data_IF_847390351120
#
_entry.id   IF_847390351120
#
_cell.length_a   1.000
_cell.length_b   1.000
_cell.length_c   1.000
_cell.angle_alpha   90.00
_cell.angle_beta   90.00
_cell.angle_gamma   90.00
#
_symmetry.space_group_name_H-M   'P 1'
#
loop_
_entity.id
_entity.type
_entity.pdbx_description
1 polymer ?
#
# COMPACT_ATOMS: atom_id res chain seq x y z
N UNK A 1 -47.57 10.56 23.64
CA UNK A 1 -47.81 9.37 22.79
C UNK A 1 -47.20 8.49 22.27
N UNK A 2 -47.95 7.32 23.00
CA UNK A 2 -47.21 5.54 22.38
C UNK A 2 -47.68 5.36 21.62
N UNK A 3 -46.62 5.13 20.21
CA UNK A 3 -46.90 4.20 19.33
C UNK A 3 -46.11 2.70 19.56
N UNK A 4 -47.32 2.17 18.69
CA UNK A 4 -47.04 0.30 19.46
C UNK A 4 -46.62 -0.55 18.36
N UNK A 5 -45.14 -1.03 19.08
CA UNK A 5 -44.65 -2.07 17.83
C UNK A 5 -45.67 -3.15 17.21
N UNK A 6 -45.56 -3.47 16.15
CA UNK A 6 -46.65 -4.76 15.45
C UNK A 6 -45.75 -5.56 14.97
N UNK A 7 -45.81 -7.04 16.06
CA UNK A 7 -44.56 -8.25 15.72
C UNK A 7 -45.48 -8.91 14.85
N UNK A 8 -45.45 -9.16 13.67
CA UNK A 8 -46.13 -10.18 12.44
C UNK A 8 -45.17 -11.50 12.38
N UNK A 9 -45.66 -12.78 13.10
CA UNK A 9 -44.85 -13.96 13.52
C UNK A 9 -45.67 -14.89 12.07
N UNK A 10 -44.48 -15.11 11.45
CA UNK A 10 -45.05 -15.82 10.16
C UNK A 10 -44.43 -17.10 10.65
N UNK A 11 -45.29 -18.22 10.35
CA UNK A 11 -45.49 -19.66 10.76
C UNK A 11 -44.42 -20.59 9.88
N UNK A 12 -43.93 -21.16 10.12
CA UNK A 12 -43.31 -22.31 9.24
C UNK A 12 -44.12 -23.63 9.07
N UNK A 13 -44.13 -23.59 8.29
CA UNK A 13 -44.93 -24.93 7.11
C UNK A 13 -43.86 -25.95 6.85
N UNK A 14 -43.50 -27.19 7.76
CA UNK A 14 -42.66 -28.56 7.07
C UNK A 14 -43.01 -29.07 5.87
N UNK A 15 -42.57 -29.31 4.91
CA UNK A 15 -43.28 -30.43 4.04
C UNK A 15 -41.76 -31.24 4.09
N UNK A 16 -42.03 -32.54 4.59
CA UNK A 16 -41.42 -33.83 4.61
C UNK A 16 -41.59 -34.22 3.08
N UNK A 17 -40.23 -34.44 2.28
CA UNK A 17 -40.42 -35.11 0.64
C UNK A 17 -38.96 -36.15 1.58
N UNK A 18 -40.08 -37.59 0.87
CA UNK A 18 -39.42 -39.14 1.55
C UNK A 18 -38.37 -39.38 0.79
N UNK A 19 -37.18 -40.35 0.92
CA UNK A 19 -36.04 -40.75 0.39
C UNK A 19 -36.26 -41.80 -0.45
N UNK A 20 -36.24 -41.97 -1.52
CA UNK A 20 -35.39 -43.06 -2.51
C UNK A 20 -34.21 -43.76 -2.82
N UNK A 21 -33.74 -44.91 -2.31
CA UNK A 21 -32.40 -45.27 -2.26
C UNK A 21 -32.05 -46.11 -3.89
N UNK A 22 -31.24 -45.45 -4.60
CA UNK A 22 -30.49 -46.23 -5.35
C UNK A 22 -29.58 -46.12 -4.94
N UNK A 23 -28.48 -47.40 -5.17
CA UNK A 23 -26.90 -47.43 -4.93
C UNK A 23 -26.37 -47.21 -6.44
N UNK A 24 -24.94 -47.04 -5.86
CA UNK A 24 -23.85 -46.48 -6.64
C UNK A 24 -22.90 -46.31 -6.19
N UNK A 25 -21.92 -47.14 -6.55
CA UNK A 25 -20.58 -47.24 -6.21
C UNK A 25 -19.62 -46.02 -5.93
N UNK A 26 -19.07 -46.55 -4.44
CA UNK A 26 -18.17 -45.82 -4.09
C UNK A 26 -16.82 -44.84 -4.96
N UNK A 27 -16.79 -43.96 -5.44
CA UNK A 27 -14.99 -43.32 -6.32
C UNK A 27 -15.01 -42.47 -4.95
N UNK A 28 -13.80 -42.74 -4.45
CA UNK A 28 -12.60 -41.56 -3.87
C UNK A 28 -12.73 -40.54 -4.13
N UNK A 29 -12.75 -39.14 -4.38
CA UNK A 29 -12.43 -38.15 -4.90
C UNK A 29 -12.00 -37.09 -3.68
N UNK A 30 -10.21 -37.20 -3.49
CA UNK A 30 -9.74 -36.31 -2.24
C UNK A 30 -10.54 -34.72 -3.49
N UNK A 31 -11.31 -34.25 -2.62
CA UNK A 31 -11.49 -32.83 -3.00
C UNK A 31 -10.89 -32.48 -2.48
N UNK A 32 -9.60 -31.81 -2.72
CA UNK A 32 -9.00 -30.42 -2.03
C UNK A 32 -9.86 -29.79 -2.05
N UNK A 33 -9.92 -29.15 -0.92
CA UNK A 33 -10.96 -27.73 -0.40
C UNK A 33 -9.70 -26.63 -1.13
N UNK A 34 -10.52 -26.09 -1.62
CA UNK A 34 -9.83 -25.01 -2.35
C UNK A 34 -9.97 -23.94 -1.71
N UNK A 35 -9.50 -23.60 -0.52
CA UNK A 35 -9.79 -22.02 0.30
C UNK A 35 -9.94 -21.09 -1.32
N UNK A 36 -11.18 -21.00 -1.35
CA UNK A 36 -11.11 -19.42 -2.38
C UNK A 36 -11.21 -18.37 -1.28
N UNK A 37 -10.22 -17.40 -0.93
CA UNK A 37 -9.87 -16.61 -0.32
C UNK A 37 -11.08 -15.30 -1.27
N UNK A 38 -12.10 -15.38 -1.17
CA UNK A 38 -13.16 -14.12 -1.53
C UNK A 38 -12.52 -12.90 -1.02
N UNK A 39 -12.02 -12.79 -2.14
CA UNK A 39 -11.02 -11.10 -2.59
C UNK A 39 -12.13 -10.21 -1.95
N UNK A 40 -11.88 -9.73 -0.85
CA UNK A 40 -12.79 -8.80 -0.32
C UNK A 40 -12.60 -7.53 -1.67
N UNK A 41 -13.88 -6.98 -1.86
CA UNK A 41 -14.08 -5.64 -3.21
C UNK A 41 -12.69 -5.35 -2.64
N UNK A 42 -12.24 -4.60 -1.95
CA UNK A 42 -12.23 -3.64 -1.40
C UNK A 42 -10.38 -3.67 -1.02
N UNK A 43 -10.21 -4.85 -1.20
CA UNK A 43 -8.46 -5.43 -0.54
C UNK A 43 -7.57 -5.69 -2.10
N UNK A 44 -7.58 -4.65 -2.93
CA UNK A 44 -6.41 -4.23 -3.63
C UNK A 44 -4.87 -4.16 -3.78
N UNK A 45 -4.67 -4.49 -2.57
CA UNK A 45 -3.37 -4.26 -2.06
C UNK A 45 -3.40 -4.79 -0.49
N UNK A 46 -2.24 -5.31 -0.13
CA UNK A 46 -1.94 -5.55 1.53
C UNK A 46 -1.17 -4.05 2.20
N UNK A 47 -0.75 -3.29 1.37
CA UNK A 47 -0.05 -1.76 1.36
C UNK A 47 -1.53 -0.85 1.39
N UNK A 48 -1.71 -0.09 2.51
CA UNK A 48 -2.76 1.08 2.66
C UNK A 48 -1.79 2.40 2.35
N UNK A 49 -1.16 2.00 3.82
CA UNK A 49 0.12 3.83 3.66
C UNK A 49 1.06 3.30 4.12
N UNK A 50 2.08 3.96 3.57
CA UNK A 50 3.58 4.15 4.40
C UNK A 50 3.92 5.35 4.55
N UNK A 51 4.66 5.20 5.71
CA UNK A 51 5.24 6.48 6.48
C UNK A 51 6.55 6.93 6.10
N UNK A 52 7.23 7.97 6.10
CA UNK A 52 8.40 8.56 5.73
C UNK A 52 8.72 9.17 6.71
N UNK A 53 9.72 8.94 7.94
CA UNK A 53 10.14 9.90 9.40
C UNK A 53 10.53 11.07 8.41
N UNK A 54 10.54 12.45 8.92
CA UNK A 54 10.99 13.42 8.64
C UNK A 54 11.77 14.07 10.25
N UNK A 55 12.57 14.82 10.28
CA UNK A 55 13.01 15.49 11.45
C UNK A 55 13.21 17.46 10.24
N UNK A 56 12.80 17.30 9.53
CA UNK A 56 12.45 18.58 8.68
C UNK A 56 11.54 18.45 7.77
N UNK A 57 10.10 19.09 8.42
CA UNK A 57 8.67 18.48 7.52
C UNK A 57 9.45 19.46 6.32
N UNK A 58 9.54 20.58 5.88
CA UNK A 58 9.56 21.22 4.86
C UNK A 58 10.81 20.80 3.73
N UNK A 59 11.91 20.51 4.25
CA UNK A 59 12.72 20.28 3.53
C UNK A 59 12.32 18.78 3.09
N UNK A 60 11.86 17.72 3.50
CA UNK A 60 11.27 16.60 3.38
C UNK A 60 10.55 16.94 2.16
N UNK A 61 8.93 17.37 2.14
CA UNK A 61 8.30 17.97 1.30
C UNK A 61 8.86 18.40 -0.19
N UNK A 62 10.49 19.38 0.30
CA UNK A 62 10.65 20.24 -1.12
C UNK A 62 11.49 19.37 -1.85
N UNK A 63 12.08 17.90 -1.30
CA UNK A 63 12.61 17.21 -1.74
C UNK A 63 11.65 16.03 -2.93
N UNK A 64 10.70 15.53 -2.17
CA UNK A 64 10.12 14.46 -2.89
C UNK A 64 9.21 15.38 -3.65
N UNK A 65 8.76 16.35 -3.59
CA UNK A 65 8.08 17.14 -4.65
C UNK A 65 9.21 17.58 -5.68
N UNK A 66 10.09 17.73 -5.99
CA UNK A 66 11.47 18.18 -6.96
C UNK A 66 11.67 16.66 -7.76
N UNK A 67 11.65 15.79 -7.05
CA UNK A 67 12.20 14.66 -7.71
C UNK A 67 11.32 13.60 -8.35
N UNK A 68 9.92 13.85 -7.61
CA UNK A 68 8.64 12.64 -8.34
C UNK A 68 7.81 14.19 -9.12
N UNK A 69 8.39 15.15 -9.27
CA UNK A 69 7.34 16.04 -9.99
C UNK A 69 6.06 16.20 -9.36
N UNK A 70 5.62 16.12 -8.14
CA UNK A 70 3.72 16.08 -7.41
C UNK A 70 3.91 17.39 -6.80
N UNK A 71 2.72 17.97 -6.67
CA UNK A 71 2.51 18.21 -5.43
C UNK A 71 2.11 17.77 -4.02
N UNK A 72 2.67 18.32 -3.13
CA UNK A 72 2.16 17.47 -1.33
C UNK A 72 1.88 18.64 -0.96
N UNK A 73 0.93 18.17 -0.26
CA UNK A 73 0.19 19.04 0.68
C UNK A 73 0.55 18.80 2.05
N UNK A 74 1.62 19.87 2.50
CA UNK A 74 1.62 20.42 4.07
C UNK A 74 0.12 20.30 4.71
N UNK A 75 0.12 19.28 5.87
CA UNK A 75 -0.95 19.43 7.09
C UNK A 75 -0.17 19.59 8.32
N UNK A 76 -0.96 20.47 9.15
CA UNK A 76 -0.14 20.50 10.84
C UNK A 76 -1.36 20.67 11.71
N UNK A 77 -0.76 19.05 12.68
CA UNK A 77 -1.78 18.80 13.91
C UNK A 77 -1.08 19.07 14.80
N UNK A 78 -1.67 19.43 16.19
CA UNK A 78 -0.68 19.11 17.79
C UNK A 78 0.34 17.96 17.79
N UNK A 79 1.38 18.51 17.60
CA UNK A 79 2.35 17.50 17.89
C UNK A 79 2.83 16.50 16.64
N UNK A 80 2.51 17.00 15.70
CA UNK A 80 2.92 16.02 14.09
C UNK A 80 2.71 17.62 13.13
N UNK A 81 3.08 17.39 11.99
CA UNK A 81 3.38 17.85 10.82
C UNK A 81 3.69 16.80 9.70
N UNK A 82 2.94 16.98 8.67
CA UNK A 82 2.84 15.96 7.70
C UNK A 82 3.18 16.63 6.41
N UNK A 83 3.41 15.73 5.11
CA UNK A 83 3.39 15.71 4.16
C UNK A 83 2.41 15.07 3.49
N UNK A 84 1.41 15.10 2.51
CA UNK A 84 0.93 14.02 2.12
C UNK A 84 1.00 14.21 0.57
N UNK A 85 1.43 12.65 -0.15
CA UNK A 85 2.15 12.86 -1.28
C UNK A 85 0.13 12.38 -1.76
N UNK A 86 0.08 12.72 -3.13
CA UNK A 86 -0.76 12.55 -4.23
C UNK A 86 -1.73 11.21 -3.88
N UNK A 87 -2.91 11.32 -3.53
CA UNK A 87 -3.67 9.99 -3.26
C UNK A 87 -4.71 9.46 -4.09
N UNK A 88 -5.25 10.62 -5.22
CA UNK A 88 -6.39 9.75 -6.21
C UNK A 88 -6.25 9.16 -6.89
N UNK A 89 -7.12 8.59 -7.01
CA UNK A 89 -6.82 7.11 -8.27
C UNK A 89 -5.88 5.41 -7.55
N UNK A 90 -5.03 5.79 -6.95
CA UNK A 90 -3.95 5.03 -6.49
C UNK A 90 -4.82 4.53 -4.83
N UNK A 91 -3.82 2.94 -4.78
CA UNK A 91 -4.49 2.34 -3.80
C UNK A 91 -3.79 2.43 -2.56
N UNK A 92 -2.40 2.64 -2.99
CA UNK A 92 -1.41 2.97 -1.63
C UNK A 92 -0.94 4.51 -1.90
N UNK A 93 -1.17 5.01 -0.35
CA UNK A 93 -0.38 6.58 -0.43
C UNK A 93 0.71 6.82 0.18
N UNK A 94 1.94 8.00 0.31
CA UNK A 94 2.32 7.69 1.29
C UNK A 94 2.45 8.85 1.88
N UNK A 95 2.97 9.07 3.27
CA UNK A 95 3.03 10.58 4.03
C UNK A 95 4.26 10.92 4.91
N UNK A 96 4.75 11.81 4.39
CA UNK A 96 6.06 11.81 5.00
C UNK A 96 5.54 12.97 6.95
N UNK A 97 6.01 12.15 8.04
CA UNK A 97 5.56 12.57 9.15
C UNK A 97 7.19 13.17 9.98
N UNK A 98 6.47 14.33 10.66
CA UNK A 98 7.36 14.76 11.64
C UNK A 98 6.86 14.81 12.86
N UNK A 99 7.04 13.83 13.67
CA UNK A 99 6.45 13.94 15.31
C UNK A 99 7.20 13.25 16.05
N UNK A 100 7.27 13.21 17.23
CA UNK A 100 8.24 12.45 18.43
C UNK A 100 8.04 10.94 18.09
N UNK A 101 9.52 10.44 18.34
CA UNK A 101 9.60 8.94 18.08
C UNK A 101 9.49 8.71 16.83
N UNK A 102 9.57 9.39 15.68
CA UNK A 102 9.57 9.29 14.25
C UNK A 102 10.50 9.44 13.47
N UNK A 103 11.71 8.68 13.93
CA UNK A 103 13.23 9.37 13.61
C UNK A 103 13.46 8.54 11.71
N UNK A 104 14.03 9.38 10.99
CA UNK A 104 14.86 8.86 9.80
C UNK A 104 15.68 8.20 9.74
N UNK A 105 15.93 6.91 8.79
CA UNK A 105 16.33 5.84 8.98
C UNK A 105 17.17 5.02 7.90
N UNK A 106 18.23 4.84 7.60
CA UNK A 106 18.82 4.00 6.57
C UNK A 106 18.56 2.60 6.73
N UNK A 107 18.30 2.27 7.83
CA UNK A 107 18.06 0.84 8.54
C UNK A 107 16.60 0.42 8.87
N UNK A 108 16.24 -0.88 8.21
CA UNK A 108 14.41 -0.98 8.20
C UNK A 108 14.01 -1.62 6.86
N UNK A 109 12.68 -1.13 6.82
CA UNK A 109 12.15 -1.76 5.30
C UNK A 109 12.68 -0.93 4.45
N UNK A 110 12.62 -1.40 3.12
CA UNK A 110 13.23 0.09 2.05
C UNK A 110 11.92 -0.31 1.25
N UNK A 111 11.41 1.20 1.27
CA UNK A 111 10.00 1.50 0.12
C UNK A 111 10.58 1.57 -1.22
N UNK A 112 9.93 0.31 -1.98
CA UNK A 112 10.27 1.04 -3.39
C UNK A 112 9.18 1.86 -3.82
N UNK A 113 9.44 3.26 -4.52
CA UNK A 113 8.72 4.01 -5.05
C UNK A 113 8.65 3.78 -6.51
N UNK A 114 7.43 3.99 -7.40
CA UNK A 114 7.38 3.66 -8.83
C UNK A 114 7.95 4.85 -9.68
N UNK A 115 8.95 4.01 -10.41
CA UNK A 115 10.05 4.92 -10.71
C UNK A 115 9.39 5.60 -12.28
N UNK A 116 8.27 5.31 -12.55
CA UNK A 116 7.49 5.35 -13.91
C UNK A 116 7.88 4.53 -15.03
N UNK A 117 8.07 4.77 -16.13
CA UNK A 117 9.08 4.10 -17.41
C UNK A 117 10.25 4.01 -16.74
N UNK A 118 10.58 4.65 -16.65
CA UNK A 118 12.30 4.61 -16.25
C UNK A 118 12.82 5.57 -15.25
N UNK A 119 13.09 4.76 -13.94
CA UNK A 119 13.73 4.99 -12.81
C UNK A 119 14.71 6.69 -12.87
N UNK A 120 15.40 6.57 -14.07
CA UNK A 120 16.46 7.39 -14.33
C UNK A 120 16.03 9.15 -13.67
N UNK A 121 14.88 9.43 -14.58
CA UNK A 121 14.19 10.36 -14.63
C UNK A 121 14.19 10.87 -13.20
N UNK A 122 13.96 10.10 -11.69
CA UNK A 122 13.69 11.01 -10.73
C UNK A 122 15.23 10.62 -9.66
N UNK A 123 15.75 9.54 -10.53
CA UNK A 123 17.66 9.04 -9.62
C UNK A 123 18.09 10.45 -10.02
N UNK A 124 18.22 11.33 -11.08
CA UNK A 124 19.08 12.28 -11.58
C UNK A 124 18.75 13.54 -10.93
N UNK A 125 17.90 13.61 -9.85
CA UNK A 125 17.56 14.88 -9.39
C UNK A 125 17.81 14.48 -8.05
N UNK A 126 18.23 13.19 -7.40
CA UNK A 126 18.81 12.75 -6.45
C UNK A 126 19.16 13.64 -5.21
N UNK A 127 20.51 13.67 -5.56
CA UNK A 127 21.41 14.47 -5.27
C UNK A 127 21.19 16.11 -5.59
N UNK A 128 21.24 16.51 -6.42
CA UNK A 128 20.73 18.39 -6.44
C UNK A 128 20.08 18.47 -5.50
N UNK A 129 18.78 17.93 -4.88
CA UNK A 129 17.84 18.12 -3.85
C UNK A 129 18.34 18.00 -2.71
N UNK A 130 19.48 17.61 -1.85
CA UNK A 130 20.21 16.87 -1.17
C UNK A 130 20.18 15.44 -0.44
N UNK A 131 19.63 14.37 -1.29
CA UNK A 131 19.65 12.95 -1.56
C UNK A 131 21.25 12.20 -1.55
N UNK A 132 20.92 11.18 -1.75
CA UNK A 132 22.48 10.48 -2.36
C UNK A 132 22.00 9.14 -2.73
N UNK A 133 22.53 8.98 -3.81
CA UNK A 133 22.43 8.10 -4.48
C UNK A 133 23.54 6.56 -3.57
N UNK A 134 23.02 5.61 -3.56
CA UNK A 134 23.55 4.71 -2.93
C UNK A 134 24.22 3.50 -3.57
N UNK A 135 22.77 2.82 -4.56
CA UNK A 135 22.51 2.06 -5.41
C UNK A 135 22.45 2.56 -6.88
N UNK A 136 23.25 3.19 -8.27
CA UNK A 136 22.86 3.04 -9.15
C UNK A 136 21.51 2.63 -9.86
N UNK A 137 21.06 3.00 -10.96
CA UNK A 137 19.63 2.43 -11.73
C UNK A 137 20.37 0.95 -12.05
N UNK A 138 20.13 -0.32 -11.53
CA UNK A 138 20.49 -1.65 -11.63
C UNK A 138 19.21 -2.75 -12.36
N UNK A 139 19.86 -2.91 -12.90
CA UNK A 139 19.03 -4.76 -13.80
C UNK A 139 18.73 -5.38 -12.45
N UNK A 140 17.32 -5.98 -12.53
CA UNK A 140 16.74 -7.18 -11.60
C UNK A 140 17.03 -8.22 -11.81
N UNK A 141 17.87 -8.88 -11.03
CA UNK A 141 18.26 -10.50 -11.28
C UNK A 141 17.90 -11.00 -11.97
N UNK A 142 16.28 -11.34 -11.74
CA UNK A 142 14.89 -11.51 -12.38
C UNK A 142 14.12 -10.95 -14.20
N UNK A 143 14.89 -10.17 -14.21
CA UNK A 143 14.58 -9.55 -15.72
C UNK A 143 13.45 -8.58 -15.31
N UNK A 144 12.95 -8.10 -14.04
CA UNK A 144 11.69 -7.77 -13.67
C UNK A 144 12.13 -6.15 -13.66
N UNK A 145 12.61 -5.52 -14.99
CA UNK A 145 13.34 -4.33 -15.02
C UNK A 145 14.34 -3.67 -13.85
N UNK A 146 14.20 -2.77 -13.17
CA UNK A 146 15.52 -1.37 -12.81
C UNK A 146 15.00 -1.08 -11.82
N UNK A 147 16.33 -1.52 -10.59
CA UNK A 147 16.23 -0.71 -9.43
C UNK A 147 17.38 0.14 -9.07
N UNK A 148 16.69 1.42 -7.94
CA UNK A 148 18.04 1.91 -7.56
C UNK A 148 17.57 2.13 -6.11
N UNK A 149 18.93 2.49 -5.39
CA UNK A 149 18.70 2.80 -4.14
C UNK A 149 18.93 4.06 -3.51
N UNK A 150 18.89 5.13 -3.12
CA UNK A 150 19.21 6.22 -2.55
C UNK A 150 17.95 6.37 -0.88
N UNK A 151 19.62 7.42 -0.50
CA UNK A 151 18.83 7.95 0.76
C UNK A 151 18.46 9.38 0.46
N UNK A 152 16.93 9.80 1.41
CA UNK A 152 16.47 10.98 0.89
C UNK A 152 17.05 12.25 1.56
N UNK A 153 16.77 13.21 1.44
CA UNK A 153 16.77 14.53 1.97
C UNK A 153 17.51 13.99 3.89
N UNK A 154 16.28 13.60 4.29
CA UNK A 154 16.30 12.83 5.57
C UNK A 154 17.36 12.10 6.15
N UNK A 155 18.16 11.01 5.10
CA UNK A 155 18.41 10.22 5.45
C UNK A 155 17.73 8.69 5.35
N UNK A 156 16.46 8.66 5.27
CA UNK A 156 15.36 7.18 5.06
C UNK A 156 16.32 6.80 3.74
N UNK A 157 16.55 5.64 3.77
CA UNK A 157 16.58 4.74 3.00
C UNK A 157 15.30 4.25 2.14
N UNK A 158 15.40 4.61 0.89
CA UNK A 158 14.42 4.63 -0.01
C UNK A 158 15.00 3.57 -1.40
N UNK A 159 13.98 3.34 -1.74
CA UNK A 159 14.36 2.77 -3.41
C UNK A 159 13.66 3.13 -4.43
N UNK A 160 14.12 2.83 -5.24
CA UNK A 160 12.64 3.44 -6.78
C UNK A 160 12.91 1.75 -7.87
N UNK A 161 11.73 1.46 -8.72
CA UNK A 161 11.26 0.51 -9.07
C UNK A 161 11.09 1.31 -10.56
N UNK A 162 11.79 0.66 -11.46
CA UNK A 162 10.42 0.66 -13.18
C UNK A 162 11.20 -0.15 -13.92
N UNK A 163 10.15 -0.77 -15.25
CA UNK A 163 10.27 -1.79 -15.78
C UNK A 163 11.54 -1.17 -16.97
N UNK A 164 11.94 0.23 -17.57
CA UNK A 164 13.34 0.30 -17.57
C UNK A 164 13.99 1.36 -17.14
#
# INVERSE_FOLDING_TARGET
MKEKIFITIIALTFGIVSCKKNGGTATNSNATKETTIKKDKYMNSFISIFEIPATDISRAINFYREILGVEIEKLEFPGMEMGLLPYEDQMVTGVIVKEEGSEPSAKGVTIYLNGGDNLQTILDKVEGNGGKIIIPKTHHADENGFFAIFHDSEGNKMGLHSPN
#
